data_IF_979102947384
#
_entry.id   IF_979102947384
#
_cell.length_a   1.000
_cell.length_b   1.000
_cell.length_c   1.000
_cell.angle_alpha   90.00
_cell.angle_beta   90.00
_cell.angle_gamma   90.00
#
_symmetry.space_group_name_H-M   'P 1'
#
loop_
_entity.id
_entity.type
_entity.pdbx_description
1 polymer ?
#
# COMPACT_ATOMS: atom_id res chain seq x y z
N UNK A 1 15.79 -7.53 10.18
CA UNK A 1 15.35 -5.87 10.11
C UNK A 1 15.07 -5.12 11.33
N UNK A 2 15.17 -4.17 11.43
CA UNK A 2 15.54 -3.19 12.83
C UNK A 2 14.07 -3.40 13.70
N UNK A 3 13.13 -4.18 13.24
CA UNK A 3 11.76 -4.18 13.95
C UNK A 3 12.62 -5.93 14.69
N UNK A 4 13.05 -6.82 14.34
CA UNK A 4 13.94 -7.75 14.42
C UNK A 4 15.23 -7.75 15.65
N UNK A 5 15.67 -6.94 15.25
CA UNK A 5 16.66 -6.30 16.05
C UNK A 5 16.19 -5.33 17.47
N UNK A 6 15.21 -5.49 17.80
CA UNK A 6 14.97 -4.05 18.59
C UNK A 6 15.32 -2.50 17.96
N UNK A 7 15.95 -2.51 17.17
CA UNK A 7 16.45 -0.86 16.97
C UNK A 7 15.10 -0.24 16.77
N UNK A 8 13.91 -0.60 16.27
CA UNK A 8 13.27 0.45 16.15
C UNK A 8 11.89 -0.63 17.08
N UNK A 9 10.86 0.10 17.61
CA UNK A 9 9.61 -0.94 18.61
C UNK A 9 8.40 0.45 18.32
N UNK A 10 8.18 0.64 17.35
CA UNK A 10 7.00 1.01 16.36
C UNK A 10 7.20 1.77 14.88
N UNK A 11 6.61 1.67 14.11
CA UNK A 11 6.17 1.35 12.75
C UNK A 11 5.06 2.02 12.48
N UNK A 12 4.87 2.87 11.18
CA UNK A 12 3.69 3.59 10.49
C UNK A 12 3.75 2.59 9.33
N UNK A 13 2.78 2.10 8.63
CA UNK A 13 2.80 1.40 7.26
C UNK A 13 0.83 1.27 7.41
N UNK A 14 0.81 0.83 5.79
CA UNK A 14 -0.84 0.55 5.50
C UNK A 14 -0.91 -0.68 6.14
N UNK A 15 -2.15 -1.25 6.55
CA UNK A 15 -2.53 -2.88 7.08
C UNK A 15 -1.59 -3.83 5.89
N UNK A 16 -2.07 -3.88 4.43
CA UNK A 16 -1.45 -4.71 3.76
C UNK A 16 0.05 -4.66 3.60
N UNK A 17 0.60 -3.52 3.85
CA UNK A 17 2.17 -3.62 3.44
C UNK A 17 2.59 -4.19 4.78
N UNK A 18 1.99 -3.92 5.98
CA UNK A 18 2.74 -4.98 7.19
C UNK A 18 2.14 -6.27 7.30
N UNK A 19 1.24 -6.73 6.88
CA UNK A 19 0.97 -8.12 6.65
C UNK A 19 2.16 -8.59 5.71
N UNK A 20 2.30 -7.94 4.27
CA UNK A 20 2.85 -8.19 3.15
C UNK A 20 4.47 -8.26 3.49
N UNK A 21 5.24 -7.36 4.41
CA UNK A 21 6.37 -7.40 5.34
C UNK A 21 6.73 -8.35 6.41
N UNK A 22 5.64 -8.88 6.83
CA UNK A 22 5.56 -9.91 8.17
C UNK A 22 6.15 -9.01 9.17
N UNK A 23 5.56 -7.79 9.35
CA UNK A 23 5.79 -7.08 10.36
C UNK A 23 4.89 -7.61 11.38
N UNK A 24 3.88 -7.46 11.23
CA UNK A 24 2.77 -7.96 12.24
C UNK A 24 3.17 -9.32 13.33
N UNK A 25 4.29 -10.22 13.03
CA UNK A 25 4.50 -10.83 14.21
C UNK A 25 5.51 -10.59 14.71
N UNK A 26 6.02 -9.32 14.54
CA UNK A 26 7.13 -8.84 15.88
C UNK A 26 5.87 -7.55 16.81
N UNK A 27 4.43 -7.20 16.22
CA UNK A 27 3.95 -6.55 16.68
C UNK A 27 3.18 -6.78 17.99
N UNK A 28 2.63 -6.21 19.04
CA UNK A 28 1.88 -6.70 20.41
C UNK A 28 0.91 -5.75 19.97
N UNK A 29 0.64 -4.31 19.57
CA UNK A 29 -0.74 -3.51 19.82
C UNK A 29 -0.54 -2.60 18.21
N UNK A 30 -2.07 -2.58 18.03
CA UNK A 30 -2.24 -1.60 16.52
C UNK A 30 -2.93 -0.35 17.35
N UNK A 31 -2.80 1.24 16.65
CA UNK A 31 -3.32 1.98 16.50
C UNK A 31 -4.21 2.30 15.59
N UNK A 32 -5.07 2.03 15.44
CA UNK A 32 -5.80 2.55 14.09
C UNK A 32 -6.16 4.22 13.79
N UNK A 33 -5.59 4.56 12.72
CA UNK A 33 -4.96 6.25 13.26
C UNK A 33 -5.29 6.63 11.52
N UNK A 34 -6.17 7.24 11.21
CA UNK A 34 -5.52 7.51 9.56
C UNK A 34 -4.92 8.20 9.60
N UNK A 35 -3.44 8.38 9.84
CA UNK A 35 -2.03 9.48 9.92
C UNK A 35 -1.89 10.16 8.48
N UNK A 36 -2.32 9.40 7.05
CA UNK A 36 -2.07 9.66 5.78
C UNK A 36 -2.61 8.88 4.52
N UNK A 37 -2.37 9.65 3.52
CA UNK A 37 -2.83 8.47 2.32
C UNK A 37 -1.53 8.38 1.91
N UNK A 38 -0.93 7.34 1.21
CA UNK A 38 -0.43 6.47 0.59
C UNK A 38 -0.76 6.54 -1.02
N UNK A 39 -0.46 7.59 -1.95
CA UNK A 39 -0.67 7.07 -3.18
C UNK A 39 0.34 6.88 -4.18
N UNK A 40 0.50 5.56 -4.87
CA UNK A 40 1.92 5.87 -6.01
C UNK A 40 1.05 6.29 -7.33
N UNK A 41 2.23 6.57 -8.14
CA UNK A 41 2.07 7.19 -9.30
C UNK A 41 2.99 6.05 -10.43
N UNK A 42 2.50 6.11 -11.20
CA UNK A 42 2.79 5.38 -12.72
C UNK A 42 3.34 6.39 -13.28
N UNK A 43 4.67 7.10 -13.82
CA UNK A 43 5.28 7.99 -14.27
C UNK A 43 5.86 7.57 -15.44
N UNK A 44 6.20 8.30 -16.68
CA UNK A 44 6.92 7.99 -18.11
C UNK A 44 7.91 9.25 -18.54
N UNK A 45 9.06 9.09 -18.48
CA UNK A 45 10.26 10.40 -19.00
C UNK A 45 9.50 10.65 -20.82
N UNK A 46 9.23 11.99 -20.63
CA UNK A 46 8.79 13.03 -21.21
C UNK A 46 9.19 12.54 -23.35
N UNK A 47 10.71 12.41 -22.74
CA UNK A 47 11.11 11.97 -23.96
C UNK A 47 10.65 10.70 -24.61
N UNK A 48 10.72 9.64 -23.37
CA UNK A 48 10.57 8.55 -23.65
C UNK A 48 8.78 8.65 -24.66
N UNK A 49 7.92 9.07 -24.07
CA UNK A 49 6.45 9.37 -24.29
C UNK A 49 6.35 9.95 -26.00
N UNK A 50 7.31 10.45 -25.96
CA UNK A 50 7.23 11.67 -27.61
C UNK A 50 7.48 10.42 -28.24
N UNK A 51 8.80 9.36 -28.29
CA UNK A 51 8.76 8.81 -29.27
C UNK A 51 7.76 7.79 -29.69
N UNK A 52 6.56 7.63 -28.86
CA UNK A 52 5.58 6.46 -28.83
C UNK A 52 4.50 7.18 -29.95
N UNK A 53 4.12 5.79 -30.94
CA UNK A 53 2.90 6.86 -32.02
C UNK A 53 1.76 7.16 -31.25
N UNK A 54 1.37 8.63 -31.89
CA UNK A 54 -0.11 8.74 -31.20
C UNK A 54 -1.31 7.56 -31.11
N UNK A 55 -1.42 7.08 -32.09
CA UNK A 55 -2.03 5.85 -31.77
C UNK A 55 -1.79 4.24 -31.00
N UNK A 56 -0.49 4.41 -30.32
CA UNK A 56 0.15 3.52 -29.25
C UNK A 56 0.02 4.34 -27.90
N UNK A 57 0.09 5.55 -27.69
CA UNK A 57 -0.41 6.58 -26.77
C UNK A 57 -1.58 5.71 -25.98
N UNK A 58 -2.70 6.38 -27.18
CA UNK A 58 -4.01 6.11 -26.75
C UNK A 58 -4.10 4.56 -26.25
N UNK A 59 -3.35 3.86 -26.65
CA UNK A 59 -3.56 2.15 -26.36
C UNK A 59 -3.03 2.33 -25.40
N UNK A 60 -1.87 2.36 -24.78
CA UNK A 60 -1.37 2.77 -23.33
C UNK A 60 -1.54 3.28 -22.00
N UNK A 61 -2.31 4.39 -22.56
CA UNK A 61 -3.29 5.22 -21.60
C UNK A 61 -4.70 4.47 -21.33
N UNK A 62 -5.17 3.82 -22.23
CA UNK A 62 -6.33 3.10 -21.78
C UNK A 62 -5.91 1.62 -21.05
N UNK A 63 -4.73 1.56 -21.38
CA UNK A 63 -4.56 -0.40 -20.59
C UNK A 63 -4.30 0.08 -19.14
N UNK A 64 -3.22 1.32 -18.97
CA UNK A 64 -2.84 1.72 -17.30
C UNK A 64 -4.13 2.02 -16.83
N UNK A 65 -5.16 2.92 -17.31
CA UNK A 65 -6.25 3.57 -16.77
C UNK A 65 -6.85 2.00 -16.45
N UNK A 66 -7.20 1.40 -16.99
CA UNK A 66 -7.95 -0.29 -16.62
C UNK A 66 -7.18 -0.86 -15.46
N UNK A 67 -5.91 -0.95 -15.96
CA UNK A 67 -5.14 -1.83 -14.70
C UNK A 67 -4.75 -0.63 -13.19
N UNK A 68 -5.11 0.24 -13.44
CA UNK A 68 -4.87 1.44 -12.33
C UNK A 68 -6.32 0.90 -11.32
N UNK A 69 -7.12 1.50 -12.31
CA UNK A 69 -8.51 0.81 -11.45
C UNK A 69 -8.79 -0.33 -10.51
N UNK A 70 -8.15 -1.34 -11.28
CA UNK A 70 -8.61 -3.14 -11.06
C UNK A 70 -7.42 -2.86 -9.44
N UNK A 71 -6.16 -2.80 -9.99
CA UNK A 71 -5.11 -2.31 -9.01
C UNK A 71 -5.66 -1.65 -7.29
N UNK A 72 -6.22 -0.72 -7.54
CA UNK A 72 -6.99 0.42 -6.66
C UNK A 72 -8.20 -0.74 -5.85
N UNK A 73 -8.93 -1.10 -6.74
CA UNK A 73 -9.90 -1.90 -5.88
C UNK A 73 -9.41 -3.26 -5.44
N UNK A 74 -8.20 -3.84 -5.69
CA UNK A 74 -7.43 -4.80 -5.31
C UNK A 74 -6.74 -4.26 -3.52
N UNK A 75 -6.15 -3.33 -4.14
CA UNK A 75 -5.73 -2.46 -2.78
C UNK A 75 -6.60 -2.22 -1.47
N UNK A 76 -7.76 -1.45 -2.09
CA UNK A 76 -8.54 -1.50 -1.01
C UNK A 76 -9.12 -2.36 -0.58
N UNK A 77 -9.20 -3.42 -1.07
CA UNK A 77 -9.88 -5.19 0.01
C UNK A 77 -8.91 -5.53 0.56
N UNK A 78 -7.61 -5.48 -0.49
CA UNK A 78 -6.24 -6.51 0.53
C UNK A 78 -5.95 -5.55 1.83
N UNK A 79 -6.50 -4.36 2.12
CA UNK A 79 -6.21 -3.39 3.41
C UNK A 79 -7.09 -3.43 4.54
N UNK A 80 -8.48 -3.49 3.83
CA UNK A 80 -9.67 -4.18 4.47
C UNK A 80 -9.29 -5.08 5.33
N UNK A 81 -9.15 -6.16 4.79
CA UNK A 81 -8.69 -8.19 4.85
C UNK A 81 -7.25 -7.69 5.87
N UNK A 82 -6.42 -7.47 5.75
CA UNK A 82 -5.12 -6.71 6.46
C UNK A 82 -5.60 -6.56 7.76
N UNK A 83 -6.52 -5.12 7.99
CA UNK A 83 -6.54 -4.55 9.17
C UNK A 83 -7.64 -5.65 10.08
N UNK A 84 -8.44 -6.05 9.40
CA UNK A 84 -9.81 -7.61 10.22
C UNK A 84 -8.34 -8.40 11.27
N UNK A 85 -7.49 -8.82 9.47
CA UNK A 85 -6.53 -10.05 10.20
C UNK A 85 -5.69 -9.61 11.51
N UNK A 86 -5.19 -7.99 11.19
CA UNK A 86 -4.08 -7.78 12.27
C UNK A 86 -5.20 -7.23 13.40
N UNK A 87 -6.33 -6.77 13.65
CA UNK A 87 -7.13 -6.44 14.41
C UNK A 87 -7.89 -7.73 15.66
N UNK A 88 -7.36 -8.95 14.77
CA UNK A 88 -7.80 -10.11 14.98
C UNK A 88 -6.42 -11.17 15.95
N UNK A 89 -5.18 -10.35 16.31
CA UNK A 89 -3.76 -10.48 16.40
C UNK A 89 -3.03 -9.64 17.29
N UNK A 90 -3.23 -8.70 16.87
CA UNK A 90 -2.86 -7.73 17.78
C UNK A 90 -4.10 -6.44 18.94
N UNK A 91 -3.24 -6.51 20.04
CA UNK A 91 -4.01 -5.50 20.92
C UNK A 91 -4.42 -3.77 19.96
N UNK A 92 -5.88 -3.98 19.80
CA UNK A 92 -6.14 -2.60 19.29
C UNK A 92 -6.33 -1.58 20.42
N UNK A 93 -5.66 -0.74 20.02
CA UNK A 93 -6.10 0.61 20.52
C UNK A 93 -6.24 1.71 20.10
N UNK A 94 -7.27 2.36 20.55
CA UNK A 94 -7.78 4.22 19.92
C UNK A 94 -7.19 4.88 20.72
N UNK A 95 -6.92 5.97 19.65
CA UNK A 95 -7.24 7.33 20.61
C UNK A 95 -7.94 7.99 21.20
N UNK A 96 -8.16 7.85 22.64
CA UNK A 96 -9.11 8.19 23.23
C UNK A 96 -9.05 10.11 23.49
#
# INVERSE_FOLDING_TARGET
>A
TSLQTGMVDMVANTPAGTVALQWHGRLKSLYDLPLVYVVGFIVVDQRAWSRIAPADQAIVDRVFKAASARVDQTIRRDDVAALEALAGGLAQRGLD
#
